data_IF_752483555470
#
_entry.id   IF_752483555470
#
_cell.length_a   1.000
_cell.length_b   1.000
_cell.length_c   1.000
_cell.angle_alpha   90.00
_cell.angle_beta   90.00
_cell.angle_gamma   90.00
#
_symmetry.space_group_name_H-M   'P 1'
#
loop_
_entity.id
_entity.type
_entity.pdbx_description
1 polymer ?
#
# COMPACT_ATOMS: atom_id res chain seq x y z
N UNK A 1 19.92 4.51 -22.35
CA UNK A 1 18.24 4.69 -21.53
C UNK A 1 18.30 5.13 -20.29
N UNK A 2 17.76 6.72 -20.58
CA UNK A 2 17.18 7.13 -19.32
C UNK A 2 15.82 7.22 -18.70
N UNK A 3 15.78 6.54 -17.47
CA UNK A 3 14.48 6.48 -16.67
C UNK A 3 14.52 7.77 -16.02
N UNK A 4 13.31 7.96 -16.14
CA UNK A 4 12.29 9.96 -15.64
C UNK A 4 12.13 8.56 -14.19
N UNK A 5 12.76 9.25 -12.76
CA UNK A 5 11.76 9.08 -11.98
C UNK A 5 11.56 10.46 -11.35
N UNK A 6 9.94 10.78 -11.85
CA UNK A 6 9.16 12.04 -11.43
C UNK A 6 7.87 11.99 -11.23
N UNK A 7 7.04 11.24 -12.01
CA UNK A 7 5.72 11.32 -12.60
C UNK A 7 4.95 10.87 -11.24
N UNK A 8 5.18 10.03 -10.05
CA UNK A 8 4.07 9.23 -9.37
C UNK A 8 4.24 9.91 -7.94
N UNK A 9 4.80 10.93 -7.87
CA UNK A 9 4.97 11.41 -6.26
C UNK A 9 3.81 12.28 -6.16
N UNK A 10 2.87 13.24 -6.86
CA UNK A 10 1.85 13.99 -6.95
C UNK A 10 0.65 12.73 -6.78
N UNK A 11 0.41 11.96 -7.48
CA UNK A 11 -0.78 11.01 -7.12
C UNK A 11 -0.36 10.12 -6.04
N UNK A 12 0.06 10.34 -5.75
CA UNK A 12 0.79 9.25 -4.35
C UNK A 12 0.10 10.39 -2.87
N UNK A 13 0.47 11.37 -2.95
CA UNK A 13 0.01 12.31 -2.12
C UNK A 13 -1.26 12.49 -2.25
N UNK A 14 -2.30 12.28 -3.07
CA UNK A 14 -3.58 13.03 -3.44
C UNK A 14 -4.13 11.85 -2.86
N UNK A 15 -3.77 10.08 -3.34
CA UNK A 15 -4.27 9.05 -2.94
C UNK A 15 -3.95 8.88 -1.36
N UNK A 16 -2.49 9.38 -0.65
CA UNK A 16 -2.85 9.21 0.44
C UNK A 16 -3.68 10.35 1.74
N UNK A 17 -3.80 11.40 0.92
CA UNK A 17 -4.65 12.23 1.51
C UNK A 17 -6.59 11.63 2.15
N UNK A 18 -6.44 11.58 0.66
CA UNK A 18 -7.73 10.65 0.42
C UNK A 18 -8.30 9.25 1.44
N UNK A 19 -7.45 8.94 1.78
CA UNK A 19 -6.91 7.68 2.76
C UNK A 19 -6.86 7.39 4.83
N UNK A 20 -6.49 8.86 4.47
CA UNK A 20 -6.37 9.86 5.47
C UNK A 20 -8.08 10.27 6.05
N UNK A 21 -8.69 10.77 5.06
CA UNK A 21 -9.76 11.56 5.14
C UNK A 21 -10.47 10.15 5.75
N UNK A 22 -10.77 8.58 5.03
CA UNK A 22 -11.48 7.32 5.31
C UNK A 22 -11.36 7.15 6.63
N UNK A 23 -9.75 6.83 6.78
CA UNK A 23 -9.87 6.53 8.14
C UNK A 23 -10.24 7.57 9.22
N UNK A 24 -10.28 9.04 8.90
CA UNK A 24 -10.87 9.98 9.68
C UNK A 24 -12.45 9.52 10.45
N UNK A 25 -12.97 9.67 9.02
CA UNK A 25 -14.41 8.58 9.06
C UNK A 25 -15.00 7.43 9.81
N UNK A 26 -13.61 6.69 9.55
CA UNK A 26 -14.04 5.56 9.77
C UNK A 26 -13.81 5.17 11.40
N UNK A 27 -13.14 6.29 11.75
CA UNK A 27 -12.28 6.68 13.35
C UNK A 27 -13.67 7.15 14.09
N UNK A 28 -14.55 8.29 13.43
CA UNK A 28 -16.25 8.57 14.20
C UNK A 28 -17.01 7.81 14.03
N UNK A 29 -16.81 6.22 13.07
CA UNK A 29 -18.01 5.33 13.57
C UNK A 29 -17.62 4.77 14.76
N UNK A 30 -16.20 4.70 15.36
CA UNK A 30 -15.58 3.43 16.55
C UNK A 30 -15.27 2.41 15.61
N UNK A 31 -14.55 2.70 14.35
CA UNK A 31 -13.85 1.52 13.71
C UNK A 31 -12.59 1.77 13.97
N UNK A 32 -11.79 0.81 14.49
CA UNK A 32 -9.70 1.26 14.73
C UNK A 32 -9.50 -0.11 14.23
N UNK A 33 -10.17 -1.29 13.92
CA UNK A 33 -9.80 -2.21 13.59
C UNK A 33 -10.31 -3.33 11.82
N UNK A 34 -9.31 -3.98 11.43
CA UNK A 34 -9.58 -4.15 10.01
C UNK A 34 -10.78 -5.62 10.58
N UNK A 35 -10.77 -6.25 11.55
CA UNK A 35 -11.66 -7.31 11.95
C UNK A 35 -13.61 -6.11 11.81
N UNK A 36 -13.36 -4.97 12.52
CA UNK A 36 -14.35 -4.54 12.66
C UNK A 36 -14.70 -3.35 11.12
N UNK A 37 -14.29 -3.40 10.28
CA UNK A 37 -13.96 -2.72 9.12
C UNK A 37 -14.75 -3.91 8.18
N UNK A 38 -14.14 -5.50 8.66
CA UNK A 38 -14.47 -6.21 7.52
C UNK A 38 -15.90 -6.88 8.02
N UNK A 39 -16.48 -6.78 9.08
CA UNK A 39 -17.82 -7.00 9.69
C UNK A 39 -19.13 -5.96 8.91
N UNK A 40 -18.10 -4.79 8.32
CA UNK A 40 -19.26 -3.90 8.12
C UNK A 40 -19.96 -4.50 6.13
N UNK A 41 -21.11 -4.00 6.23
CA UNK A 41 -21.82 -4.13 5.02
C UNK A 41 -20.74 -3.19 3.54
N UNK A 42 -20.61 -4.11 2.53
CA UNK A 42 -20.18 -3.57 1.71
C UNK A 42 -20.43 -2.75 0.54
N UNK A 43 -21.71 -2.45 0.56
CA UNK A 43 -22.71 -1.85 -0.09
C UNK A 43 -22.84 -0.15 0.69
N UNK A 44 -23.09 -0.38 1.74
CA UNK A 44 -22.79 0.65 2.73
C UNK A 44 -21.84 1.07 2.73
N UNK A 45 -21.06 0.64 3.01
CA UNK A 45 -19.82 1.36 2.77
C UNK A 45 -19.39 1.60 1.57
N UNK A 46 -19.36 1.51 -0.13
CA UNK A 46 -19.73 2.07 -1.19
C UNK A 46 -20.61 3.16 -1.56
N UNK A 47 -21.43 3.14 -0.63
CA UNK A 47 -22.55 3.98 -0.97
C UNK A 47 -22.20 5.95 0.00
N UNK A 48 -21.24 5.58 0.94
CA UNK A 48 -20.97 6.84 1.74
C UNK A 48 -19.04 7.64 1.66
N UNK A 49 -18.34 6.25 1.73
CA UNK A 49 -17.22 6.78 1.21
C UNK A 49 -16.46 6.39 0.15
N UNK A 50 -17.15 5.49 -1.23
CA UNK A 50 -17.30 5.53 -2.52
C UNK A 50 -16.25 4.41 -2.74
N UNK A 51 -15.38 4.51 -3.86
CA UNK A 51 -14.65 3.81 -3.97
C UNK A 51 -12.89 2.85 -3.88
N UNK A 52 -12.50 4.12 -3.29
CA UNK A 52 -11.54 3.65 -2.26
C UNK A 52 -11.64 3.06 -0.76
N UNK A 53 -12.53 3.40 -0.06
CA UNK A 53 -13.26 2.42 0.75
C UNK A 53 -13.29 1.04 0.45
N UNK A 54 -13.91 0.74 -0.41
CA UNK A 54 -14.46 -0.54 -1.15
C UNK A 54 -13.01 -1.43 -1.12
N UNK A 55 -12.04 -0.82 -1.73
CA UNK A 55 -10.55 -1.31 -1.99
C UNK A 55 -10.05 -1.63 -0.85
N UNK A 56 -10.43 -0.76 0.36
CA UNK A 56 -9.68 -0.68 1.24
C UNK A 56 -10.43 -2.19 2.78
N UNK A 57 -11.87 -2.43 2.18
CA UNK A 57 -12.84 -3.30 2.79
C UNK A 57 -12.41 -4.54 1.91
N UNK A 58 -12.00 -5.08 0.59
CA UNK A 58 -11.80 -6.01 -0.01
C UNK A 58 -10.48 -6.59 0.53
N UNK A 59 -9.02 -5.70 0.65
CA UNK A 59 -8.28 -5.54 1.70
C UNK A 59 -8.36 -6.55 2.73
N UNK A 60 -9.03 -5.73 3.73
CA UNK A 60 -9.63 -6.45 5.05
C UNK A 60 -10.07 -7.85 5.14
N UNK A 61 -10.85 -8.13 4.25
CA UNK A 61 -11.06 -9.00 3.67
C UNK A 61 -10.50 -10.21 3.16
N UNK A 62 -8.95 -9.74 3.05
CA UNK A 62 -8.25 -11.00 2.78
C UNK A 62 -8.81 -11.48 0.69
N UNK A 63 -9.90 -10.63 -0.06
CA UNK A 63 -9.91 -10.54 -1.21
C UNK A 63 -9.13 -9.81 -1.97
N UNK A 64 -8.00 -9.91 -2.03
CA UNK A 64 -6.55 -9.04 -2.50
C UNK A 64 -6.36 -10.67 -3.62
N UNK A 65 -7.26 -10.27 -4.59
CA UNK A 65 -6.71 -10.97 -6.25
C UNK A 65 -5.53 -10.37 -7.01
N UNK A 66 -4.24 -10.38 -6.01
CA UNK A 66 -3.14 -9.95 -7.09
C UNK A 66 -2.52 -11.06 -7.65
N UNK A 67 -2.58 -11.38 -8.70
CA UNK A 67 -1.54 -12.49 -9.24
C UNK A 67 -0.07 -12.72 -8.69
N UNK A 68 0.31 -13.76 -8.55
CA UNK A 68 1.67 -13.68 -8.36
C UNK A 68 2.52 -14.29 -9.40
N UNK A 69 3.48 -13.03 -9.16
CA UNK A 69 4.85 -12.86 -9.84
C UNK A 69 5.54 -14.14 -9.72
N UNK A 70 5.90 -14.82 -10.60
CA UNK A 70 7.10 -15.96 -10.74
C UNK A 70 8.47 -14.80 -10.45
N UNK A 71 9.01 -14.48 -9.42
CA UNK A 71 10.30 -13.76 -9.03
C UNK A 71 11.37 -14.60 -9.54
N UNK A 72 12.31 -14.84 -10.78
CA UNK A 72 13.10 -15.24 -11.10
C UNK A 72 14.58 -14.81 -10.00
N UNK A 73 15.15 -15.24 -9.16
CA UNK A 73 16.20 -14.59 -8.63
C UNK A 73 16.94 -14.10 -9.58
N UNK A 74 17.63 -12.90 -9.42
CA UNK A 74 18.64 -12.37 -10.63
C UNK A 74 19.65 -13.24 -9.98
N UNK A 75 20.35 -13.85 -11.69
CA UNK A 75 21.90 -14.60 -12.03
C UNK A 75 23.10 -13.48 -11.49
N UNK A 76 22.36 -12.76 -10.30
CA UNK A 76 24.26 -11.65 -10.17
C UNK A 76 24.71 -12.47 -8.97
N UNK A 77 26.23 -12.44 -8.80
CA UNK A 77 26.73 -12.36 -7.71
C UNK A 77 27.92 -11.38 -7.37
N UNK A 78 26.96 -10.66 -6.24
CA UNK A 78 28.02 -9.42 -6.03
C UNK A 78 29.19 -9.51 -4.64
N UNK A 79 30.19 -9.69 -4.96
CA UNK A 79 31.25 -9.80 -4.28
C UNK A 79 31.84 -8.08 -4.06
N UNK A 80 32.20 -7.71 -2.62
CA UNK A 80 32.69 -6.68 -2.59
C UNK A 80 33.30 -6.72 -1.14
N UNK A 81 34.75 -6.27 -1.26
CA UNK A 81 35.79 -6.34 -0.17
C UNK A 81 35.79 -5.04 0.40
N UNK A 82 35.33 -4.65 1.35
CA UNK A 82 35.71 -3.10 2.28
C UNK A 82 37.12 -3.53 2.72
N UNK A 83 38.07 -2.32 2.24
CA UNK A 83 39.21 -2.61 2.72
C UNK A 83 39.01 -1.15 3.98
N UNK A 84 39.42 -1.74 5.37
CA UNK A 84 40.18 -0.68 6.00
C UNK A 84 40.92 -0.33 6.16
N UNK A 85 41.29 1.19 5.50
CA UNK A 85 42.81 1.94 5.16
C UNK A 85 43.67 1.29 6.35
N UNK A 86 44.70 0.92 6.27
CA UNK A 86 46.02 0.92 7.13
C UNK A 86 46.07 1.96 8.03
N UNK A 87 45.60 1.91 9.79
CA UNK A 87 46.42 2.66 10.16
C UNK A 87 48.20 2.71 10.62
N UNK A 88 48.54 3.57 9.96
CA UNK A 88 49.82 4.33 10.21
C UNK A 88 50.14 5.19 11.67
#
# INVERSE_FOLDING_TARGET
MKRFPGSNSTATKDREAEIQQILAILHKWGIHTLGQLAALDKEQLAARLGPEAVRMWERANGKSERLLKLVRPPESFDESLSISSPKN
#
